data_IF_319674571839
#
_entry.id   IF_319674571839
#
_cell.length_a   1.000
_cell.length_b   1.000
_cell.length_c   1.000
_cell.angle_alpha   90.00
_cell.angle_beta   90.00
_cell.angle_gamma   90.00
#
_symmetry.space_group_name_H-M   'P 1'
#
loop_
_entity.id
_entity.type
_entity.pdbx_description
1 polymer ?
#
# COMPACT_ATOMS: atom_id res chain seq x y z
N UNK A 1 12.17 -20.88 50.02
CA UNK A 1 11.59 -21.33 48.34
C UNK A 1 10.87 -21.05 47.67
N UNK A 2 11.38 -20.62 46.37
CA UNK A 2 10.70 -20.73 45.15
C UNK A 2 10.00 -21.42 44.49
N UNK A 3 8.62 -21.59 44.16
CA UNK A 3 7.91 -22.93 43.12
C UNK A 3 7.57 -22.36 42.08
N UNK A 4 8.12 -22.56 40.73
CA UNK A 4 7.51 -22.57 39.49
C UNK A 4 6.11 -22.98 39.40
N UNK A 5 5.07 -21.91 39.27
CA UNK A 5 3.87 -22.35 38.56
C UNK A 5 3.30 -21.94 37.65
N UNK A 6 2.74 -22.45 36.97
CA UNK A 6 1.91 -22.20 35.32
C UNK A 6 1.09 -21.09 35.66
N UNK A 7 1.11 -19.69 34.73
CA UNK A 7 0.17 -18.63 34.71
C UNK A 7 0.20 -17.95 33.66
N UNK A 8 0.86 -18.35 32.05
CA UNK A 8 1.06 -17.67 31.32
C UNK A 8 -0.18 -18.04 30.60
N UNK A 9 -0.54 -19.26 29.84
CA UNK A 9 -1.80 -19.40 29.41
C UNK A 9 -2.84 -18.69 29.89
N UNK A 10 -3.79 -19.14 31.17
CA UNK A 10 -4.65 -18.20 31.75
C UNK A 10 -4.63 -16.81 31.69
N UNK A 11 -3.05 -16.46 31.98
CA UNK A 11 -2.85 -14.34 31.74
C UNK A 11 -3.39 -14.58 29.83
N UNK A 12 -2.92 -15.23 29.23
CA UNK A 12 -3.54 -14.84 27.71
C UNK A 12 -4.34 -15.32 27.37
N UNK A 13 -5.27 -15.88 27.96
CA UNK A 13 -7.27 -15.79 27.68
C UNK A 13 -7.87 -15.35 28.41
N UNK A 14 -7.67 -14.49 29.48
CA UNK A 14 -8.26 -13.72 30.81
C UNK A 14 -7.80 -11.86 29.72
N UNK A 15 -7.11 -11.57 29.06
CA UNK A 15 -5.96 -10.91 27.90
C UNK A 15 -6.83 -10.58 27.11
N UNK A 16 -7.48 -12.09 25.65
CA UNK A 16 -8.51 -12.32 24.76
C UNK A 16 -9.69 -11.89 25.42
N UNK A 17 -10.24 -12.10 26.66
CA UNK A 17 -11.40 -11.73 27.34
C UNK A 17 -11.55 -10.09 26.93
N UNK A 18 -10.30 -9.93 27.49
CA UNK A 18 -10.46 -8.44 27.98
C UNK A 18 -10.36 -7.13 27.04
N UNK A 19 -9.78 -8.13 25.82
CA UNK A 19 -9.57 -7.13 24.36
C UNK A 19 -10.91 -7.42 24.00
N UNK A 20 -11.79 -8.62 23.86
CA UNK A 20 -13.10 -8.52 23.66
C UNK A 20 -14.02 -7.28 24.02
N UNK A 21 -14.16 -7.70 25.36
CA UNK A 21 -15.10 -6.39 26.42
C UNK A 21 -14.53 -5.28 26.02
N UNK A 22 -13.27 -4.92 25.93
CA UNK A 22 -13.16 -3.55 25.61
C UNK A 22 -13.83 -3.00 23.60
N UNK A 23 -12.92 -4.18 22.66
CA UNK A 23 -14.03 -3.95 21.37
C UNK A 23 -15.06 -3.44 21.32
N UNK A 24 -15.83 -3.96 22.42
CA UNK A 24 -17.67 -3.96 22.90
C UNK A 24 -17.90 -2.87 22.79
N UNK A 25 -16.95 -2.01 24.06
CA UNK A 25 -16.90 -0.74 24.69
C UNK A 25 -18.50 -0.96 25.35
N UNK A 26 -18.76 0.43 25.59
CA UNK A 26 -20.30 0.37 26.27
C UNK A 26 -21.34 0.06 25.18
N UNK A 27 -22.26 -0.62 26.45
CA UNK A 27 -23.16 -1.78 25.91
C UNK A 27 -24.41 -0.87 25.42
N UNK A 28 -24.83 0.04 26.22
CA UNK A 28 -25.46 1.03 26.11
C UNK A 28 -25.54 1.80 24.34
N UNK A 29 -24.27 1.53 24.10
CA UNK A 29 -24.40 2.28 22.11
C UNK A 29 -24.30 1.21 21.40
N UNK A 30 -24.94 1.10 20.42
CA UNK A 30 -25.56 0.13 18.98
C UNK A 30 -23.99 -0.52 18.72
N UNK A 31 -24.29 -1.94 18.79
CA UNK A 31 -22.83 -1.96 18.19
C UNK A 31 -22.54 -1.85 16.61
N UNK A 32 -21.86 -1.96 16.42
CA UNK A 32 -21.01 -1.65 15.06
C UNK A 32 -21.56 -3.05 13.91
N UNK A 33 -21.82 -2.85 12.86
CA UNK A 33 -21.83 -3.78 11.96
C UNK A 33 -20.90 -4.23 10.76
N UNK A 34 -20.63 -5.27 10.63
CA UNK A 34 -19.41 -4.82 9.41
C UNK A 34 -19.83 -4.26 7.91
N UNK A 35 -21.17 -3.80 8.17
CA UNK A 35 -21.83 -3.30 6.75
C UNK A 35 -21.43 -1.88 6.87
N UNK A 36 -21.72 -1.48 8.33
CA UNK A 36 -21.50 -0.13 8.16
C UNK A 36 -20.13 0.58 8.29
N UNK A 37 -19.35 -0.26 8.60
CA UNK A 37 -17.84 -0.55 8.19
C UNK A 37 -17.88 -0.35 6.96
N UNK A 38 -18.37 -1.19 5.93
CA UNK A 38 -18.16 -1.81 4.51
C UNK A 38 -18.47 -0.27 3.65
N UNK A 39 -19.56 0.06 3.86
CA UNK A 39 -20.57 1.54 3.57
C UNK A 39 -19.75 2.66 4.15
N UNK A 40 -19.69 2.76 4.95
CA UNK A 40 -19.46 4.38 5.61
C UNK A 40 -17.67 4.63 6.14
N UNK A 41 -17.15 3.56 6.20
CA UNK A 41 -15.69 3.72 6.52
C UNK A 41 -14.76 3.57 4.67
N UNK A 42 -15.15 2.85 4.19
CA UNK A 42 -14.77 2.67 2.66
C UNK A 42 -13.41 2.31 2.09
N UNK A 43 -12.81 3.98 2.41
CA UNK A 43 -11.01 4.60 1.81
C UNK A 43 -10.33 3.26 3.37
N UNK A 44 -10.97 3.20 4.53
CA UNK A 44 -10.05 2.58 5.70
C UNK A 44 -10.30 0.53 5.19
N UNK A 45 -11.07 0.51 4.01
CA UNK A 45 -11.37 -0.87 3.93
C UNK A 45 -10.82 -1.34 2.48
N UNK A 46 -10.62 -0.38 1.58
CA UNK A 46 -9.91 -0.06 0.90
C UNK A 46 -8.40 -0.65 0.76
N UNK A 47 -8.19 0.77 2.14
CA UNK A 47 -6.87 0.38 2.55
C UNK A 47 -5.76 -1.36 3.21
N UNK A 48 -6.89 -1.71 3.67
CA UNK A 48 -7.22 -3.06 4.28
C UNK A 48 -7.11 -4.30 3.13
N UNK A 49 -7.59 -3.59 2.28
CA UNK A 49 -8.25 -4.81 1.15
C UNK A 49 -6.26 -4.62 0.54
N UNK A 50 -5.77 -3.47 -0.15
CA UNK A 50 -4.90 -3.47 -0.55
C UNK A 50 -3.56 -3.79 0.03
N UNK A 51 -3.41 -3.17 1.32
CA UNK A 51 -1.95 -4.09 2.17
C UNK A 51 -2.02 -4.99 2.76
N UNK A 52 -3.56 -5.90 2.80
CA UNK A 52 -3.91 -7.12 3.21
C UNK A 52 -3.71 -8.59 2.16
N UNK A 53 -3.51 -7.80 0.42
CA UNK A 53 -3.75 -8.56 -0.63
C UNK A 53 -4.94 -9.52 -0.94
N UNK A 54 -5.75 -8.79 -0.35
CA UNK A 54 -7.52 -9.25 -0.74
C UNK A 54 -8.85 -8.56 -1.38
N UNK A 55 -9.05 -8.60 -2.45
CA UNK A 55 -10.11 -7.96 -2.67
C UNK A 55 -11.33 -8.48 -2.45
N UNK A 56 -12.30 -8.54 -0.75
CA UNK A 56 -13.12 -8.55 -0.52
C UNK A 56 -13.56 -8.03 0.79
N UNK A 57 -14.14 -6.93 0.68
CA UNK A 57 -14.88 -5.58 1.45
C UNK A 57 -15.32 -6.03 2.49
N UNK A 58 -16.26 -7.27 2.41
CA UNK A 58 -16.88 -7.87 4.07
C UNK A 58 -15.73 -8.48 4.51
N UNK A 59 -14.82 -9.34 4.45
CA UNK A 59 -13.58 -9.52 5.24
C UNK A 59 -13.03 -8.41 5.67
N UNK A 60 -12.36 -7.65 4.68
CA UNK A 60 -11.82 -6.28 4.82
C UNK A 60 -12.42 -5.52 6.61
N UNK A 61 -13.84 -5.33 5.97
CA UNK A 61 -14.68 -4.79 7.09
C UNK A 61 -14.79 -6.16 8.53
N UNK A 62 -14.80 -7.21 8.31
CA UNK A 62 -14.54 -8.30 9.64
C UNK A 62 -12.96 -7.93 10.18
N UNK A 63 -12.17 -7.57 9.34
CA UNK A 63 -10.62 -7.44 9.93
C UNK A 63 -10.90 -5.91 10.76
N UNK A 64 -10.80 -5.27 9.96
CA UNK A 64 -11.40 -3.76 10.52
C UNK A 64 -12.01 -3.87 12.40
N UNK A 65 -13.40 -4.39 12.21
CA UNK A 65 -13.90 -4.60 13.20
C UNK A 65 -13.45 -5.33 14.13
N UNK A 66 -12.65 -6.41 14.22
CA UNK A 66 -12.05 -7.46 15.19
C UNK A 66 -10.83 -6.57 15.73
N UNK A 67 -9.95 -5.91 14.91
CA UNK A 67 -8.69 -5.04 15.00
C UNK A 67 -9.32 -3.93 15.56
N UNK A 68 -10.45 -3.48 16.38
CA UNK A 68 -10.91 -2.09 16.79
C UNK A 68 -10.49 -0.80 15.86
N UNK A 69 -10.29 -0.73 14.81
CA UNK A 69 -10.21 0.09 13.41
C UNK A 69 -8.46 0.48 13.58
N UNK A 70 -7.71 -0.47 14.26
CA UNK A 70 -6.66 -0.74 13.63
C UNK A 70 -5.98 -1.18 12.77
N UNK A 71 -5.54 -0.42 11.89
CA UNK A 71 -5.64 -0.60 9.84
C UNK A 71 -4.42 -1.68 9.72
N UNK A 72 -3.26 -1.55 10.91
CA UNK A 72 -1.68 -2.33 10.67
C UNK A 72 -2.17 -4.01 11.10
N UNK A 73 -3.31 -3.96 12.15
CA UNK A 73 -3.77 -5.19 13.18
C UNK A 73 -4.63 -6.09 11.80
N UNK A 74 -5.86 -4.87 11.37
CA UNK A 74 -6.52 -5.30 10.07
C UNK A 74 -6.10 -6.33 8.82
N UNK A 75 -4.97 -5.30 8.41
CA UNK A 75 -3.92 -6.00 7.27
C UNK A 75 -3.46 -7.30 7.71
N UNK A 76 -2.69 -7.32 8.76
CA UNK A 76 -2.21 -8.28 9.36
C UNK A 76 -2.94 -9.96 9.28
N UNK A 77 -4.19 -9.60 9.84
CA UNK A 77 -5.40 -10.37 10.09
C UNK A 77 -6.26 -11.08 8.97
N UNK A 78 -6.08 -9.88 7.88
CA UNK A 78 -6.54 -10.67 6.45
C UNK A 78 -5.34 -11.11 5.66
N UNK A 79 -4.24 -10.93 5.75
CA UNK A 79 -2.84 -11.56 5.28
C UNK A 79 -3.23 -12.68 5.74
N UNK A 80 -2.94 -12.66 7.30
CA UNK A 80 -2.79 -14.21 7.31
C UNK A 80 -4.09 -15.38 7.16
N UNK A 81 -5.21 -14.29 7.10
CA UNK A 81 -6.44 -15.16 6.31
C UNK A 81 -5.87 -15.94 5.11
N UNK A 82 -5.49 -15.37 4.11
CA UNK A 82 -4.84 -15.19 3.32
C UNK A 82 -4.22 -16.52 3.04
N UNK A 83 -3.35 -16.98 3.68
CA UNK A 83 -2.07 -18.13 3.98
C UNK A 83 -3.49 -19.35 4.00
N UNK A 84 -5.05 -19.40 4.77
CA UNK A 84 -5.44 -20.48 4.93
C UNK A 84 -6.19 -21.07 3.60
N UNK A 85 -6.14 -19.85 2.26
CA UNK A 85 -7.12 -20.08 0.70
C UNK A 85 -6.84 -20.64 0.03
N UNK A 86 -6.99 -21.42 -0.59
CA UNK A 86 -6.30 -22.31 -2.21
C UNK A 86 -6.16 -21.04 -3.07
N UNK A 87 -5.51 -21.15 -3.95
CA UNK A 87 -5.29 -20.67 -5.14
C UNK A 87 -5.64 -21.18 -6.84
N UNK A 88 -7.28 -21.01 -6.60
CA UNK A 88 -8.16 -21.61 -7.25
C UNK A 88 -7.80 -21.12 -8.71
N UNK A 89 -7.12 -20.34 -9.32
CA UNK A 89 -6.90 -19.71 -10.59
C UNK A 89 -6.02 -18.54 -10.78
N UNK A 90 -5.17 -17.81 -11.81
CA UNK A 90 -4.74 -16.95 -11.93
C UNK A 90 -5.41 -16.14 -13.16
N UNK A 91 -6.01 -14.90 -12.93
CA UNK A 91 -6.40 -14.11 -13.99
C UNK A 91 -5.85 -13.92 -15.24
N UNK A 92 -6.48 -13.42 -16.28
CA UNK A 92 -5.73 -13.05 -17.07
C UNK A 92 -5.47 -11.12 -16.74
N UNK A 93 -4.50 -11.01 -17.25
CA UNK A 93 -3.47 -9.25 -16.68
C UNK A 93 -5.28 -8.62 -17.32
N UNK A 94 -5.23 -7.97 -16.21
CA UNK A 94 -6.81 -6.78 -16.34
C UNK A 94 -6.51 -5.93 -16.76
N UNK A 95 -7.32 -5.43 -17.97
CA UNK A 95 -7.31 -4.02 -19.10
C UNK A 95 -7.94 -2.83 -18.27
N UNK A 96 -6.97 -2.18 -18.02
CA UNK A 96 -7.39 -0.76 -17.61
C UNK A 96 -7.71 0.37 -18.69
N UNK A 97 -7.27 -0.05 -19.60
CA UNK A 97 -8.01 0.72 -20.86
C UNK A 97 -9.57 0.82 -20.69
N UNK A 98 -10.39 -0.42 -20.31
CA UNK A 98 -11.74 -0.77 -20.30
C UNK A 98 -12.61 -0.49 -19.04
N UNK A 99 -11.62 0.40 -17.98
CA UNK A 99 -11.84 0.77 -16.44
C UNK A 99 -13.49 1.58 -17.10
N UNK A 100 -14.22 1.11 -16.51
CA UNK A 100 -15.44 1.79 -15.95
C UNK A 100 -15.87 2.99 -15.14
N UNK A 101 -14.69 3.70 -15.36
CA UNK A 101 -14.26 5.26 -14.85
C UNK A 101 -15.36 5.68 -14.01
N UNK A 102 -15.33 6.29 -12.79
CA UNK A 102 -15.87 6.94 -11.76
C UNK A 102 -14.95 8.11 -11.44
N UNK A 103 -13.50 8.34 -11.57
CA UNK A 103 -12.95 9.45 -11.62
C UNK A 103 -11.61 8.86 -12.19
N UNK A 104 -10.88 10.14 -12.97
CA UNK A 104 -9.87 10.72 -13.68
C UNK A 104 -9.66 11.51 -13.73
N UNK A 105 -8.59 11.95 -13.53
CA UNK A 105 -7.91 13.11 -13.66
C UNK A 105 -6.29 13.59 -14.78
N UNK A 106 -6.47 14.08 -14.90
CA UNK A 106 -4.82 14.97 -15.55
C UNK A 106 -4.24 16.03 -14.93
N UNK A 107 -2.74 16.16 -14.86
CA UNK A 107 -2.17 17.63 -14.51
C UNK A 107 -1.15 18.03 -15.66
N UNK A 108 -1.21 17.29 -16.94
CA UNK A 108 -0.41 17.37 -18.18
C UNK A 108 -1.09 17.99 -18.87
N UNK A 109 -2.69 18.05 -19.05
CA UNK A 109 -3.10 18.76 -19.85
C UNK A 109 -4.38 19.38 -19.42
N UNK A 110 -4.91 20.78 -19.88
CA UNK A 110 -6.11 21.19 -19.06
C UNK A 110 -7.30 19.95 -19.33
N UNK A 111 -7.31 19.77 -20.91
CA UNK A 111 -8.48 19.11 -21.27
C UNK A 111 -7.62 17.75 -22.02
N UNK A 112 -8.61 16.74 -22.07
CA UNK A 112 -8.19 15.22 -22.18
C UNK A 112 -9.28 14.44 -22.82
N UNK A 113 -9.06 13.65 -24.12
CA UNK A 113 -10.30 13.03 -24.94
C UNK A 113 -10.81 12.44 -23.40
N UNK A 114 -12.27 12.34 -23.38
CA UNK A 114 -13.24 11.70 -22.87
C UNK A 114 -13.43 13.53 -21.12
N UNK A 115 -12.59 13.99 -21.25
CA UNK A 115 -12.11 15.01 -20.59
C UNK A 115 -12.02 14.82 -18.66
N UNK A 116 -12.23 15.42 -18.31
CA UNK A 116 -11.76 15.70 -16.77
C UNK A 116 -12.55 15.15 -15.52
N UNK A 117 -12.64 13.80 -15.38
CA UNK A 117 -14.16 13.68 -14.25
C UNK A 117 -13.67 14.00 -12.98
N UNK A 118 -13.60 14.66 -11.80
CA UNK A 118 -13.28 14.75 -10.73
C UNK A 118 -13.80 13.41 -9.69
N UNK A 119 -14.75 13.10 -10.08
CA UNK A 119 -15.97 12.13 -8.83
C UNK A 119 -15.52 11.65 -7.62
N UNK A 120 -15.98 11.20 -6.46
CA UNK A 120 -16.31 11.27 -5.66
C UNK A 120 -15.18 11.74 -4.91
N UNK A 121 -14.43 12.65 -4.23
CA UNK A 121 -12.82 13.31 -4.24
C UNK A 121 -13.05 14.04 -2.71
N UNK A 122 -11.48 14.02 -2.24
CA UNK A 122 -11.88 15.20 -1.12
C UNK A 122 -10.98 16.56 -1.47
N UNK A 123 -10.39 16.44 -2.73
CA UNK A 123 -9.12 17.46 -3.17
C UNK A 123 -9.72 18.76 -2.96
N UNK A 124 -10.99 19.32 -3.18
CA UNK A 124 -11.39 20.36 -2.92
C UNK A 124 -12.30 21.08 -1.80
N UNK A 125 -12.53 19.91 -0.80
CA UNK A 125 -13.46 20.46 0.10
C UNK A 125 -12.18 21.47 0.83
N UNK A 126 -13.12 22.27 2.56
CA UNK A 126 -13.08 22.74 2.91
C UNK A 126 -12.15 21.95 4.51
N UNK A 127 -10.91 21.71 4.75
CA UNK A 127 -10.76 20.92 6.19
C UNK A 127 -11.13 21.27 6.68
N UNK A 128 -12.37 21.57 7.20
CA UNK A 128 -13.31 21.84 8.60
C UNK A 128 -14.17 20.44 9.19
N UNK A 129 -13.78 20.60 10.53
CA UNK A 129 -15.10 19.61 11.29
C UNK A 129 -15.97 19.93 10.63
N UNK A 130 -16.69 18.84 10.64
CA UNK A 130 -18.22 19.16 10.25
C UNK A 130 -19.31 18.29 11.48
N UNK A 131 -19.77 19.31 12.27
CA UNK A 131 -20.21 18.79 13.15
C UNK A 131 -21.99 18.39 12.98
N UNK A 132 -22.25 18.70 11.81
CA UNK A 132 -23.73 18.18 11.29
C UNK A 132 -23.13 16.42 11.30
N UNK A 133 -22.28 15.67 11.27
CA UNK A 133 -22.10 14.27 11.57
C UNK A 133 -22.39 14.19 12.79
N UNK A 134 -22.00 14.85 13.53
CA UNK A 134 -22.01 14.50 15.11
C UNK A 134 -23.88 14.09 15.32
N UNK A 135 -24.73 14.75 15.02
CA UNK A 135 -26.41 14.77 15.02
C UNK A 135 -26.77 13.55 15.47
N UNK A 136 -27.59 12.85 16.27
CA UNK A 136 -28.12 11.26 16.46
C UNK A 136 -28.82 11.05 15.20
N UNK A 137 -29.73 12.24 14.41
CA UNK A 137 -30.70 12.29 13.09
C UNK A 137 -30.10 12.34 12.24
N UNK A 138 -28.67 12.02 12.13
CA UNK A 138 -27.71 12.08 10.66
C UNK A 138 -27.92 13.53 9.95
N UNK A 139 -27.51 13.65 8.60
CA UNK A 139 -27.83 14.60 7.92
C UNK A 139 -28.92 14.47 6.28
N UNK A 140 -29.49 13.58 7.08
CA UNK A 140 -30.33 12.87 5.99
C UNK A 140 -29.66 11.38 5.06
N UNK A 141 -30.42 10.76 3.79
CA UNK A 141 -30.11 10.40 3.16
C UNK A 141 -29.28 11.31 1.90
N UNK A 142 -27.93 11.86 1.61
CA UNK A 142 -27.59 12.85 0.58
C UNK A 142 -27.61 12.26 -0.54
N UNK A 143 -28.40 12.73 -1.42
CA UNK A 143 -28.10 12.36 -3.17
C UNK A 143 -27.54 13.09 -3.79
N UNK A 144 -26.49 12.72 -4.74
CA UNK A 144 -25.80 13.94 -5.64
C UNK A 144 -26.26 14.39 -7.20
N UNK A 145 -26.49 15.13 -7.61
CA UNK A 145 -27.32 15.38 -8.64
C UNK A 145 -26.53 14.18 -9.45
N UNK A 146 -27.39 13.17 -10.58
CA UNK A 146 -26.96 12.50 -11.97
C UNK A 146 -26.89 13.25 -13.15
N UNK A 147 -25.76 13.18 -13.60
CA UNK A 147 -25.36 13.60 -14.61
C UNK A 147 -26.14 13.48 -15.77
N UNK A 148 -26.14 14.82 -16.70
CA UNK A 148 -27.56 14.52 -18.18
C UNK A 148 -26.96 13.40 -18.96
N UNK A 149 -25.78 13.30 -19.34
CA UNK A 149 -24.99 12.26 -20.41
C UNK A 149 -24.40 11.71 -19.59
N UNK A 150 -24.10 10.24 -20.23
CA UNK A 150 -23.18 9.50 -19.98
C UNK A 150 -21.49 9.79 -20.11
N UNK A 151 -20.47 9.36 -19.19
CA UNK A 151 -19.34 9.69 -19.49
C UNK A 151 -18.75 9.26 -20.75
N UNK A 152 -17.62 9.79 -21.33
CA UNK A 152 -17.06 8.86 -23.11
C UNK A 152 -16.85 7.89 -23.22
N UNK A 153 -17.15 7.16 -23.88
CA UNK A 153 -16.63 5.40 -23.78
C UNK A 153 -15.15 5.38 -24.31
N UNK A 154 -14.53 6.61 -25.36
CA UNK A 154 -13.40 6.80 -25.36
C UNK A 154 -12.85 7.34 -24.41
N UNK A 155 -12.06 6.85 -23.41
CA UNK A 155 -11.05 7.77 -22.61
C UNK A 155 -9.53 7.03 -23.05
N UNK A 156 -9.04 7.15 -23.73
CA UNK A 156 -7.26 6.43 -23.96
C UNK A 156 -6.89 6.99 -22.91
N UNK A 157 -5.85 6.45 -22.25
CA UNK A 157 -4.55 7.00 -21.22
C UNK A 157 -3.91 8.18 -22.10
N UNK A 158 -3.68 9.05 -21.28
CA UNK A 158 -2.76 10.51 -21.10
C UNK A 158 -1.26 9.74 -21.96
N UNK A 159 -0.62 8.79 -21.02
CA UNK A 159 0.58 8.05 -22.14
C UNK A 159 0.30 7.80 -23.22
N UNK A 160 -0.39 7.23 -23.58
CA UNK A 160 -0.37 6.40 -24.86
C UNK A 160 -0.66 7.71 -25.95
N UNK A 161 -1.11 8.81 -25.34
CA UNK A 161 -1.23 10.32 -26.08
C UNK A 161 0.16 10.91 -26.26
N UNK A 162 0.95 10.73 -25.24
CA UNK A 162 2.39 10.79 -25.62
C UNK A 162 2.90 9.98 -26.43
N UNK A 163 2.91 8.75 -26.02
CA UNK A 163 3.73 7.68 -26.74
C UNK A 163 3.38 7.78 -28.39
N UNK A 164 2.07 8.28 -28.28
CA UNK A 164 1.86 8.43 -30.10
C UNK A 164 2.96 9.45 -30.84
N UNK A 165 2.81 10.26 -29.90
CA UNK A 165 4.12 11.29 -30.43
C UNK A 165 5.64 11.10 -29.99
N UNK A 166 5.93 9.78 -29.91
CA UNK A 166 6.97 9.55 -29.04
C UNK A 166 7.98 9.89 -27.77
N UNK A 167 6.78 10.70 -27.15
CA UNK A 167 7.59 11.99 -26.51
C UNK A 167 7.60 11.03 -24.94
N UNK A 168 7.34 9.97 -24.59
CA UNK A 168 7.39 9.43 -23.42
C UNK A 168 8.05 8.02 -24.07
N UNK A 169 8.76 7.29 -22.94
CA UNK A 169 9.18 6.16 -22.97
C UNK A 169 8.08 5.10 -22.94
N UNK A 170 8.21 3.84 -23.82
CA UNK A 170 6.52 2.98 -24.51
C UNK A 170 6.77 1.70 -23.19
N UNK A 171 5.43 1.30 -23.01
CA UNK A 171 5.55 0.34 -22.45
C UNK A 171 5.13 -0.77 -23.15
N UNK A 172 5.77 -1.67 -23.64
CA UNK A 172 5.94 -3.11 -24.53
C UNK A 172 5.36 -4.18 -24.46
N UNK A 173 3.94 -4.45 -24.61
CA UNK A 173 4.07 -5.86 -24.17
C UNK A 173 5.41 -6.56 -24.79
N UNK A 174 5.82 -7.64 -23.54
CA UNK A 174 6.83 -8.19 -24.14
C UNK A 174 5.90 -9.76 -24.30
N UNK A 175 5.95 -10.57 -25.25
CA UNK A 175 5.06 -11.61 -25.79
C UNK A 175 5.74 -12.97 -24.89
N UNK A 176 7.18 -12.63 -25.05
CA UNK A 176 8.35 -13.75 -24.77
C UNK A 176 8.34 -13.72 -23.22
N UNK A 177 7.37 -12.83 -22.33
CA UNK A 177 7.58 -12.35 -20.93
C UNK A 177 7.38 -13.87 -20.31
N UNK A 178 8.65 -13.83 -19.31
CA UNK A 178 8.58 -15.22 -18.30
C UNK A 178 7.17 -14.47 -16.96
N UNK A 179 7.36 -15.69 -16.54
CA UNK A 179 5.96 -15.67 -15.50
C UNK A 179 6.23 -14.25 -14.40
N UNK A 180 5.52 -13.27 -13.88
CA UNK A 180 5.87 -12.36 -13.44
C UNK A 180 6.41 -13.18 -11.87
N UNK A 181 7.57 -12.32 -11.24
CA UNK A 181 7.66 -12.81 -9.78
C UNK A 181 6.71 -12.74 -8.90
N UNK A 182 6.81 -13.81 -8.32
CA UNK A 182 5.43 -13.42 -6.78
C UNK A 182 6.17 -14.19 -5.14
N UNK A 183 6.39 -12.54 -5.04
CA UNK A 183 6.99 -12.90 -3.21
C UNK A 183 5.96 -13.53 -2.57
N UNK A 184 4.94 -13.88 -2.93
CA UNK A 184 4.49 -14.84 -2.38
C UNK A 184 4.63 -16.49 -2.44
N UNK A 185 5.54 -16.71 -3.23
CA UNK A 185 6.02 -17.96 -3.45
C UNK A 185 7.76 -18.31 -3.29
N UNK A 186 8.34 -16.71 -3.62
CA UNK A 186 9.31 -16.91 -3.54
C UNK A 186 9.87 -15.92 -2.94
N UNK A 187 11.02 -16.06 -2.38
CA UNK A 187 12.21 -14.79 -1.64
C UNK A 187 12.61 -13.84 -2.05
N UNK A 188 12.32 -12.65 -1.79
CA UNK A 188 12.92 -11.32 -2.52
C UNK A 188 14.48 -11.56 -3.12
N UNK A 189 15.02 -11.10 -4.15
CA UNK A 189 16.20 -11.09 -4.55
C UNK A 189 16.47 -9.76 -5.07
N UNK A 190 17.86 -9.91 -4.56
CA UNK A 190 18.13 -8.19 -5.19
C UNK A 190 19.78 -8.61 -6.11
N UNK A 191 19.90 -7.85 -7.25
CA UNK A 191 18.86 -6.73 -7.86
C UNK A 191 17.50 -7.13 -7.75
N UNK A 192 16.30 -6.20 -7.70
CA UNK A 192 15.17 -6.50 -8.25
C UNK A 192 14.52 -6.40 -9.47
N UNK A 193 14.14 -6.63 -10.53
CA UNK A 193 13.07 -6.59 -11.13
C UNK A 193 11.40 -5.83 -10.90
N UNK A 194 11.31 -5.15 -11.89
CA UNK A 194 10.26 -4.27 -11.63
C UNK A 194 9.15 -4.50 -11.24
N UNK A 195 8.79 -6.29 -11.56
CA UNK A 195 7.23 -6.78 -11.33
C UNK A 195 7.27 -7.03 -9.75
N UNK A 196 8.94 -7.54 -9.31
CA UNK A 196 8.97 -7.71 -7.69
C UNK A 196 8.99 -6.38 -6.98
N UNK A 197 9.44 -5.46 -7.49
CA UNK A 197 9.25 -4.13 -7.01
C UNK A 197 7.78 -3.55 -7.02
N UNK A 198 7.25 -3.28 -7.96
CA UNK A 198 5.53 -3.14 -8.44
C UNK A 198 4.88 -4.06 -7.31
N UNK A 199 5.29 -5.47 -6.77
CA UNK A 199 4.35 -6.34 -5.94
C UNK A 199 4.80 -6.14 -4.98
N UNK A 200 5.98 -5.75 -4.69
CA UNK A 200 6.30 -5.16 -3.14
C UNK A 200 5.74 -4.08 -3.11
N UNK A 201 5.45 -2.68 -3.42
CA UNK A 201 5.11 -1.66 -3.39
C UNK A 201 3.48 -1.46 -3.20
N UNK A 202 2.91 -2.35 -3.89
CA UNK A 202 1.11 -2.52 -3.87
C UNK A 202 0.77 -2.99 -2.41
N UNK A 203 1.99 -4.41 -2.05
CA UNK A 203 1.74 -4.78 -0.64
C UNK A 203 2.15 -3.83 0.90
N UNK A 204 2.89 -2.88 0.84
CA UNK A 204 3.39 -2.11 1.22
C UNK A 204 2.48 -1.07 1.71
N UNK A 205 3.59 -0.51 3.07
CA UNK A 205 3.03 0.38 4.27
C UNK A 205 2.36 1.64 3.15
N UNK A 206 1.21 2.72 3.20
CA UNK A 206 0.78 3.49 2.23
C UNK A 206 1.95 4.94 3.39
N UNK A 207 2.14 4.88 4.51
CA UNK A 207 2.47 6.01 4.76
C UNK A 207 4.13 6.05 4.65
N UNK A 208 4.73 4.79 4.68
CA UNK A 208 6.13 4.38 4.35
C UNK A 208 6.75 5.05 2.38
N UNK A 209 5.52 4.52 1.99
CA UNK A 209 5.63 4.25 0.58
C UNK A 209 5.20 6.08 0.56
N UNK A 210 4.39 6.60 1.18
CA UNK A 210 4.10 7.85 0.94
C UNK A 210 6.06 8.96 0.98
N UNK A 211 5.83 8.66 2.66
CA UNK A 211 6.80 9.61 3.16
C UNK A 211 8.16 9.02 1.69
N UNK A 212 8.51 8.04 1.41
CA UNK A 212 9.69 7.89 0.62
C UNK A 212 8.99 8.97 -0.95
N UNK A 213 8.02 8.75 -1.56
CA UNK A 213 7.46 9.27 -2.82
C UNK A 213 7.79 10.91 -2.42
N UNK A 214 7.39 11.85 -1.15
CA UNK A 214 7.51 12.57 -0.74
C UNK A 214 9.16 13.22 -0.73
N UNK A 215 9.74 12.41 -0.34
CA UNK A 215 11.31 12.95 0.04
C UNK A 215 11.99 13.23 -1.68
N UNK A 216 11.80 12.15 -2.69
CA UNK A 216 11.94 12.97 -3.94
C UNK A 216 11.33 13.76 -4.71
N UNK A 217 10.32 14.25 -3.87
CA UNK A 217 9.74 15.56 -4.56
C UNK A 217 10.76 16.83 -3.75
N UNK A 218 11.10 16.43 -2.73
CA UNK A 218 12.03 17.65 -2.34
C UNK A 218 13.43 17.61 -2.53
N UNK A 219 13.93 16.77 -3.58
CA UNK A 219 15.17 16.81 -4.08
C UNK A 219 16.03 15.66 -3.40
N UNK A 220 15.27 14.66 -2.92
CA UNK A 220 16.21 12.95 -2.71
C UNK A 220 16.17 12.26 -3.72
N UNK A 221 16.20 12.43 -4.95
CA UNK A 221 16.31 11.57 -5.97
C UNK A 221 16.55 12.12 -7.52
N UNK A 222 15.76 13.65 -7.14
CA UNK A 222 15.98 14.62 -8.41
C UNK A 222 15.18 14.13 -9.48
N UNK A 223 13.96 13.67 -9.10
CA UNK A 223 12.78 13.56 -9.82
C UNK A 223 11.71 14.87 -9.69
N UNK A 224 10.91 15.18 -10.80
CA UNK A 224 9.84 16.60 -10.90
C UNK A 224 8.99 15.74 -11.78
N UNK A 225 7.78 14.90 -11.06
CA UNK A 225 6.92 14.19 -11.62
C UNK A 225 5.69 15.27 -11.54
N UNK A 226 5.22 15.12 -12.70
CA UNK A 226 3.38 15.30 -12.91
C UNK A 226 2.58 13.76 -13.06
N UNK A 227 1.39 14.20 -12.22
CA UNK A 227 0.06 13.35 -12.69
C UNK A 227 -0.38 13.49 -13.95
N UNK A 228 0.36 12.01 -14.45
CA UNK A 228 -0.21 12.19 -16.40
C UNK A 228 -1.22 11.59 -16.68
N UNK A 229 -2.08 10.71 -15.36
CA UNK A 229 -3.13 10.42 -14.96
C UNK A 229 -3.36 9.83 -14.02
N UNK A 230 -4.46 10.02 -13.05
CA UNK A 230 -5.05 9.33 -11.99
C UNK A 230 -6.57 8.57 -12.51
N UNK A 231 -6.83 7.42 -12.46
CA UNK A 231 -8.13 6.99 -13.07
C UNK A 231 -8.29 6.26 -11.51
N UNK A 232 -10.05 5.73 -11.53
CA UNK A 232 -10.24 4.75 -10.62
C UNK A 232 -11.68 4.81 -11.13
N UNK A 233 -12.01 3.29 -11.05
CA UNK A 233 -13.46 2.76 -11.60
C UNK A 233 -13.17 0.78 -11.73
N UNK A 234 -13.86 0.24 -12.12
CA UNK A 234 -14.44 -1.01 -11.85
C UNK A 234 -13.61 -1.57 -13.46
N UNK A 235 -12.50 -2.56 -13.47
CA UNK A 235 -12.17 -3.69 -14.18
C UNK A 235 -12.37 -5.10 -14.04
N UNK A 236 -13.10 -5.47 -15.35
CA UNK A 236 -13.33 -6.65 -15.59
C UNK A 236 -12.12 -7.50 -14.80
N UNK A 237 -11.98 -8.90 -14.27
CA UNK A 237 -11.50 -10.26 -14.19
C UNK A 237 -11.88 -11.44 -14.71
N UNK A 238 -11.22 -11.95 -15.64
CA UNK A 238 -11.21 -12.92 -16.50
C UNK A 238 -10.36 -14.21 -15.60
N UNK A 239 -10.90 -14.86 -16.40
CA UNK A 239 -9.76 -16.45 -16.16
C UNK A 239 -9.80 -17.22 -17.17
N UNK A 240 -9.10 -18.01 -17.80
CA UNK A 240 -9.34 -18.83 -18.08
C UNK A 240 -9.03 -20.41 -18.03
N UNK A 241 -10.07 -21.51 -17.39
CA UNK A 241 -10.33 -22.49 -16.77
C UNK A 241 -9.86 -23.79 -17.94
N UNK A 242 -9.09 -24.51 -17.15
CA UNK A 242 -8.60 -25.55 -18.00
C UNK A 242 -9.56 -26.73 -18.51
N UNK A 243 -11.03 -26.03 -17.86
CA UNK A 243 -12.04 -27.00 -18.22
C UNK A 243 -12.61 -27.01 -19.49
N UNK A 244 -12.74 -25.71 -19.70
CA UNK A 244 -13.73 -24.63 -20.95
C UNK A 244 -12.18 -24.33 -21.97
N UNK A 245 -11.29 -23.69 -21.84
CA UNK A 245 -10.14 -23.66 -22.78
C UNK A 245 -10.74 -22.05 -23.49
N UNK A 246 -11.51 -21.10 -22.49
CA UNK A 246 -11.63 -19.77 -23.00
C UNK A 246 -11.69 -19.17 -21.89
N UNK A 247 -11.41 -17.60 -21.91
CA UNK A 247 -11.61 -16.59 -21.22
C UNK A 247 -13.16 -16.35 -20.42
N UNK A 248 -13.32 -16.41 -18.91
CA UNK A 248 -14.70 -16.11 -18.82
C UNK A 248 -14.15 -15.04 -17.33
N UNK A 249 -15.45 -14.19 -17.79
CA UNK A 249 -15.53 -12.96 -16.78
C UNK A 249 -16.32 -13.83 -15.10
N UNK A 250 -14.91 -12.89 -14.08
CA UNK A 250 -15.37 -13.55 -12.85
C UNK A 250 -16.34 -12.91 -12.09
N UNK A 251 -16.42 -11.33 -12.48
CA UNK A 251 -17.00 -10.27 -12.24
C UNK A 251 -15.77 -9.21 -11.95
N UNK A 252 -15.97 -8.00 -11.27
CA UNK A 252 -15.11 -6.61 -11.65
C UNK A 252 -14.24 -6.29 -9.98
N UNK A 253 -13.56 -5.67 -10.15
CA UNK A 253 -12.90 -5.05 -8.96
C UNK A 253 -12.87 -3.75 -9.13
N UNK A 254 -12.70 -2.78 -8.31
CA UNK A 254 -12.73 -1.17 -7.96
C UNK A 254 -10.94 -1.01 -8.02
N UNK A 255 -10.57 -0.30 -9.18
CA UNK A 255 -8.94 0.12 -8.55
C UNK A 255 -8.79 1.44 -8.90
N UNK A 256 -7.47 1.71 -8.27
CA UNK A 256 -7.22 3.33 -9.14
C UNK A 256 -5.76 3.01 -9.38
N UNK A 257 -5.57 3.28 -10.30
CA UNK A 257 -4.32 3.53 -11.49
C UNK A 257 -3.72 4.99 -11.70
N UNK A 258 -2.11 4.89 -11.27
CA UNK A 258 -1.67 5.90 -11.53
C UNK A 258 -0.37 5.99 -12.67
N UNK A 259 -0.24 6.94 -13.44
CA UNK A 259 0.70 7.20 -14.14
C UNK A 259 1.10 8.61 -13.75
N UNK A 260 2.66 8.50 -13.41
CA UNK A 260 3.35 9.47 -13.48
C UNK A 260 4.69 9.36 -14.70
N UNK A 261 4.24 10.80 -14.80
CA UNK A 261 5.40 11.08 -15.96
C UNK A 261 6.44 11.82 -15.41
N UNK A 262 7.85 11.55 -15.00
CA UNK A 262 8.86 12.01 -14.85
C UNK A 262 9.97 12.63 -15.76
N UNK A 263 10.91 13.84 -15.66
CA UNK A 263 11.45 14.44 -16.07
C UNK A 263 12.38 13.25 -17.34
N UNK A 264 12.15 14.25 -18.45
CA UNK A 264 12.98 13.46 -19.90
C UNK A 264 14.58 13.35 -19.69
N UNK A 265 14.51 11.94 -20.09
CA UNK A 265 15.94 11.91 -20.04
C UNK A 265 16.55 11.30 -22.03
N UNK A 266 17.56 11.01 -22.27
CA UNK A 266 17.99 11.15 -23.67
C UNK A 266 19.36 10.88 -23.56
N UNK A 267 19.69 10.02 -24.88
CA UNK A 267 21.17 9.31 -24.84
C UNK A 267 21.98 9.46 -26.39
N UNK A 268 23.04 9.30 -26.45
CA UNK A 268 23.48 9.31 -27.99
C UNK A 268 22.54 8.37 -28.79
N UNK A 269 22.15 7.18 -27.97
CA UNK A 269 20.89 6.30 -29.02
C UNK A 269 19.47 6.41 -29.28
N UNK A 270 19.24 7.19 -27.57
CA UNK A 270 17.39 7.53 -27.75
C UNK A 270 17.60 8.88 -27.59
N UNK A 271 16.26 9.50 -28.47
CA UNK A 271 15.75 11.06 -28.73
C UNK A 271 15.39 10.99 -26.80
N UNK A 272 15.32 12.16 -26.45
CA UNK A 272 15.22 12.81 -25.26
C UNK A 272 13.32 12.35 -24.91
N UNK A 273 13.17 11.89 -24.26
CA UNK A 273 11.56 12.02 -24.18
C UNK A 273 11.12 11.13 -22.62
N UNK A 274 10.53 12.14 -22.12
CA UNK A 274 9.84 11.70 -20.60
C UNK A 274 9.88 10.40 -20.09
N UNK A 275 10.10 9.80 -19.12
CA UNK A 275 10.01 8.81 -18.31
C UNK A 275 8.90 8.49 -17.57
N UNK A 276 8.58 7.36 -17.15
CA UNK A 276 7.28 7.00 -16.27
C UNK A 276 7.81 6.76 -15.45
N UNK A 277 6.19 6.35 -14.04
CA UNK A 277 6.34 5.82 -13.00
C UNK A 277 4.52 5.38 -12.69
N UNK A 278 4.73 3.86 -12.20
CA UNK A 278 3.26 3.31 -12.17
C UNK A 278 2.86 2.64 -10.80
N UNK A 279 1.61 3.17 -10.68
CA UNK A 279 0.83 2.49 -9.78
C UNK A 279 -0.44 1.94 -9.79
N UNK A 280 -0.67 0.85 -9.14
CA UNK A 280 -2.04 0.56 -8.74
C UNK A 280 -2.42 -0.55 -7.66
N UNK A 281 -3.70 0.14 -7.39
CA UNK A 281 -4.53 -0.95 -6.15
C UNK A 281 -5.76 -0.76 -6.26
N UNK A 282 -5.91 -1.74 -4.93
CA UNK A 282 -7.86 -1.91 -5.05
C UNK A 282 -8.20 -0.62 -4.45
N UNK A 283 -9.76 -0.54 -4.76
CA UNK A 283 -10.74 0.59 -3.93
C UNK A 283 -9.88 2.02 -4.58
N UNK A 284 -10.61 2.87 -3.75
CA UNK A 284 -9.76 4.37 -4.24
C UNK A 284 -8.79 4.82 -3.79
N UNK A 285 -7.77 4.23 -2.82
CA UNK A 285 -6.63 4.51 -2.40
C UNK A 285 -5.73 5.30 -3.30
N UNK A 286 -5.93 6.58 -3.74
CA UNK A 286 -5.45 7.60 -4.85
C UNK A 286 -3.91 7.92 -4.66
N UNK A 287 -3.89 8.31 -2.94
CA UNK A 287 -2.59 8.58 -2.40
C UNK A 287 -1.59 7.31 -2.47
N UNK A 288 -1.90 6.24 -2.16
CA UNK A 288 -1.25 5.10 -2.56
C UNK A 288 -0.44 4.56 -3.80
N UNK A 289 -1.38 4.88 -5.06
CA UNK A 289 -1.27 4.46 -5.95
C UNK A 289 -0.01 5.78 -6.79
N UNK A 290 -0.29 7.05 -6.44
CA UNK A 290 0.69 8.16 -6.59
C UNK A 290 1.67 7.81 -6.13
N UNK A 291 2.03 7.35 -4.89
CA UNK A 291 3.05 7.17 -4.01
C UNK A 291 3.90 5.68 -4.63
N UNK A 292 3.20 4.88 -5.07
CA UNK A 292 3.54 3.85 -5.86
C UNK A 292 4.64 4.43 -7.01
N UNK A 293 3.81 4.88 -7.70
CA UNK A 293 4.40 5.26 -9.40
C UNK A 293 5.76 6.81 -9.10
N UNK A 294 5.70 7.22 -7.76
CA UNK A 294 6.95 8.06 -7.49
C UNK A 294 8.12 7.14 -7.05
N UNK A 295 7.63 5.86 -6.18
CA UNK A 295 8.59 5.37 -5.31
C UNK A 295 9.53 4.19 -6.91
N UNK A 296 8.25 4.18 -7.63
CA UNK A 296 8.69 3.32 -8.76
C UNK A 296 9.31 3.83 -9.96
N UNK A 297 9.67 4.84 -10.33
CA UNK A 297 10.61 5.44 -10.81
C UNK A 297 11.54 5.46 -10.45
N UNK A 298 11.45 5.91 -9.17
CA UNK A 298 13.12 6.27 -8.08
C UNK A 298 13.62 4.95 -8.06
N UNK A 299 13.38 3.87 -8.13
CA UNK A 299 13.93 2.43 -8.38
C UNK A 299 14.02 2.00 -9.45
N UNK A 300 14.13 2.80 -10.60
CA UNK A 300 14.26 2.45 -12.04
C UNK A 300 15.69 2.93 -11.82
N UNK A 301 16.38 3.66 -10.74
CA UNK A 301 17.60 4.31 -11.09
C UNK A 301 18.66 3.38 -11.98
N UNK A 302 18.90 1.73 -11.76
CA UNK A 302 19.70 1.09 -11.71
C UNK A 302 19.29 1.43 -13.75
N UNK A 303 17.68 1.17 -14.29
CA UNK A 303 17.76 0.86 -15.93
C UNK A 303 17.67 2.65 -16.24
N UNK A 304 18.24 3.61 -15.55
CA UNK A 304 18.16 5.02 -16.23
C UNK A 304 19.98 5.02 -16.07
N UNK A 305 20.80 4.25 -15.35
CA UNK A 305 22.24 4.48 -15.18
C UNK A 305 22.33 5.86 -14.22
N UNK A 306 21.33 6.39 -13.21
CA UNK A 306 21.31 6.96 -12.17
C UNK A 306 22.06 6.32 -11.19
N UNK A 307 22.56 7.41 -10.25
CA UNK A 307 22.99 6.33 -8.55
C UNK A 307 22.32 6.91 -7.36
N UNK A 308 22.23 5.56 -7.33
CA UNK A 308 21.39 5.73 -6.14
C UNK A 308 21.92 6.48 -4.59
N UNK A 309 22.04 7.26 -4.46
CA UNK A 309 22.85 8.15 -3.66
C UNK A 309 21.34 8.47 -2.35
N UNK A 310 19.81 8.42 -2.36
CA UNK A 310 19.10 8.51 -1.57
C UNK A 310 18.12 7.57 -1.15
N UNK A 311 17.48 7.12 0.01
CA UNK A 311 16.85 6.14 0.58
C UNK A 311 15.86 5.90 -0.32
N UNK A 312 14.73 7.03 -1.36
CA UNK A 312 14.23 6.29 -2.31
C UNK A 312 14.61 5.27 -3.59
N UNK A 313 15.72 6.02 -3.76
CA UNK A 313 16.50 4.94 -5.06
C UNK A 313 17.40 3.46 -4.57
N UNK A 314 17.29 2.96 -3.06
CA UNK A 314 18.03 2.49 -2.51
C UNK A 314 17.04 1.03 -2.54
N UNK A 315 17.04 0.32 -3.59
CA UNK A 315 16.19 -1.33 -3.29
C UNK A 315 15.86 -1.99 -2.15
N UNK A 316 17.30 -2.39 -1.95
CA UNK A 316 17.32 -3.05 -0.62
C UNK A 316 16.62 -1.92 0.34
N UNK A 317 17.15 -0.82 0.89
CA UNK A 317 16.12 -0.22 1.61
C UNK A 317 14.43 0.17 1.60
N UNK A 318 14.57 0.62 0.67
CA UNK A 318 12.98 0.74 0.09
C UNK A 318 11.92 -0.89 0.41
N UNK A 319 12.76 -2.18 -0.17
CA UNK A 319 11.72 -3.40 -0.43
C UNK A 319 11.51 -3.75 0.88
N UNK A 320 13.03 -4.02 1.76
CA UNK A 320 12.82 -4.79 3.04
C UNK A 320 12.13 -3.84 4.10
N UNK A 321 11.22 -2.84 4.23
CA UNK A 321 11.00 -1.72 4.93
C UNK A 321 9.81 -1.45 4.52
N UNK A 322 9.35 -1.96 3.90
CA UNK A 322 7.56 -1.56 2.96
C UNK A 322 6.40 -2.23 3.70
N UNK A 323 6.58 -3.60 4.26
CA UNK A 323 5.72 -4.17 4.20
C UNK A 323 5.37 -4.32 5.97
N UNK A 324 4.35 -3.69 6.24
CA UNK A 324 4.09 -3.33 7.43
C UNK A 324 3.85 -4.43 8.77
N UNK A 325 3.60 -5.68 8.04
CA UNK A 325 3.45 -6.75 8.46
C UNK A 325 4.34 -7.94 8.88
N UNK A 326 5.40 -7.09 8.15
CA UNK A 326 6.75 -7.74 8.60
C UNK A 326 7.52 -6.78 10.25
N UNK A 327 7.24 -5.07 9.07
CA UNK A 327 8.01 -3.69 10.09
C UNK A 327 7.07 -4.08 11.61
N UNK A 328 5.52 -4.43 11.30
CA UNK A 328 5.26 -3.77 13.11
C UNK A 328 5.25 -5.12 13.31
N UNK A 329 5.11 -6.48 13.09
CA UNK A 329 5.68 -7.51 13.64
C UNK A 329 6.80 -7.82 14.40
N UNK A 330 7.92 -7.13 13.48
CA UNK A 330 9.39 -6.94 13.95
C UNK A 330 9.75 -5.66 15.35
N UNK A 331 8.44 -5.09 15.15
CA UNK A 331 8.88 -4.05 16.25
C UNK A 331 8.43 -4.28 17.34
N UNK A 332 7.26 -4.86 17.33
CA UNK A 332 6.09 -5.51 18.49
C UNK A 332 7.05 -6.44 18.98
N UNK A 333 8.10 -7.56 18.38
CA UNK A 333 8.19 -8.55 18.85
C UNK A 333 8.73 -8.35 20.65
N UNK A 334 9.40 -6.57 20.77
CA UNK A 334 10.39 -6.50 21.57
C UNK A 334 9.07 -6.03 22.99
N UNK A 335 8.06 -6.38 22.83
CA UNK A 335 7.36 -6.55 23.99
C UNK A 335 7.38 -8.49 24.76
N UNK A 336 8.06 -9.22 24.31
CA UNK A 336 8.22 -10.40 24.28
C UNK A 336 9.37 -10.59 25.45
N UNK A 337 9.57 -11.47 26.44
CA UNK A 337 10.84 -12.03 26.88
C UNK A 337 11.88 -12.20 26.64
N UNK A 338 12.86 -10.97 26.62
CA UNK A 338 14.11 -10.69 26.48
C UNK A 338 15.61 -10.77 27.53
N UNK A 339 14.85 -11.25 28.51
CA UNK A 339 15.43 -11.12 29.87
C UNK A 339 16.98 -11.93 30.06
N UNK A 340 16.68 -12.91 28.95
CA UNK A 340 18.18 -13.67 28.94
C UNK A 340 18.89 -12.96 28.14
N UNK A 341 19.21 -12.33 27.24
CA UNK A 341 19.77 -11.41 26.47
C UNK A 341 20.15 -9.95 26.91
N UNK A 342 19.13 -9.75 27.81
CA UNK A 342 19.53 -8.58 28.84
C UNK A 342 20.35 -8.69 30.31
N UNK A 343 20.11 -9.65 30.35
CA UNK A 343 21.16 -10.40 31.87
C UNK A 343 22.82 -10.56 31.03
N UNK A 344 22.93 -11.11 30.14
CA UNK A 344 24.16 -11.15 29.06
C UNK A 344 24.85 -9.58 29.72
N UNK A 345 24.18 -8.70 28.69
CA UNK A 345 24.10 -7.30 28.62
C UNK A 345 24.70 -6.29 29.90
N UNK A 346 23.56 -6.95 30.70
CA UNK A 346 23.69 -6.39 32.31
C UNK A 346 25.28 -6.87 32.62
N UNK A 347 25.60 -8.30 32.65
CA UNK A 347 27.09 -8.77 32.77
C UNK A 347 27.91 -8.03 32.10
N UNK A 348 27.72 -7.90 31.28
CA UNK A 348 29.23 -7.24 30.15
C UNK A 348 29.28 -5.67 31.18
N UNK A 349 28.10 -5.00 31.10
CA UNK A 349 28.31 -3.75 31.77
C UNK A 349 28.98 -3.51 32.95
N UNK A 350 28.37 -4.61 33.72
CA UNK A 350 28.62 -4.71 35.40
C UNK A 350 30.49 -4.97 35.22
N UNK A 351 30.60 -5.60 34.66
CA UNK A 351 32.21 -5.98 34.21
C UNK A 351 32.87 -4.70 33.81
N UNK A 352 32.67 -4.07 32.72
CA UNK A 352 33.05 -2.69 32.36
C UNK A 352 32.94 -2.05 33.46
N UNK A 353 32.47 -1.48 34.30
CA UNK A 353 32.11 -0.38 35.37
C UNK A 353 33.44 -0.70 36.53
N UNK A 354 33.35 -2.16 36.87
CA UNK A 354 34.26 -2.51 38.01
C UNK A 354 35.73 -2.48 37.18
N UNK A 355 35.96 -2.78 35.80
CA UNK A 355 37.64 -2.37 35.10
C UNK A 355 37.73 -0.94 35.44
N UNK A 356 36.77 -0.01 35.16
CA UNK A 356 36.73 1.48 34.91
C UNK A 356 37.29 1.51 36.71
N UNK A 357 36.84 1.72 37.22
CA UNK A 357 36.54 1.85 38.79
C UNK A 357 38.16 1.35 39.50
N UNK A 358 38.29 0.46 39.09
CA UNK A 358 39.87 -0.51 39.19
C UNK A 358 41.12 0.84 38.92
N UNK A 359 40.49 1.22 37.47
CA UNK A 359 41.58 1.48 37.01
C UNK A 359 41.47 3.56 37.35
N UNK A 360 40.13 4.34 37.96
CA UNK A 360 40.25 5.19 38.32
C UNK A 360 41.22 5.33 39.97
N UNK A 361 40.76 3.99 40.60
CA UNK A 361 42.14 3.41 41.94
C UNK A 361 43.20 3.76 41.91
N UNK A 362 43.67 3.38 40.74
CA UNK A 362 45.26 3.35 40.50
C UNK A 362 45.72 4.53 40.07
N UNK A 363 44.98 5.61 38.80
CA UNK A 363 45.42 6.73 38.36
C UNK A 363 45.16 7.62 39.42
N UNK A 364 44.42 7.05 40.85
CA UNK A 364 44.63 7.94 42.22
C UNK A 364 45.47 7.90 43.09
N UNK A 365 46.40 6.90 43.06
CA UNK A 365 46.73 6.14 44.02
C UNK A 365 48.38 6.63 43.35
N UNK A 366 48.27 6.72 42.25
CA UNK A 366 49.75 7.02 41.30
C UNK A 366 49.64 8.76 42.00
#
# INVERSE_FOLDING_TARGET
MYVAVKGGERAILNSHELIAETRRGDTSVPEVSTRQISEQLGLAVDRVMAEGSIYDRDLAALAVKQAQGDLVEAIFLLRAYRTTLPRLAVSEPVDTAQMLVRRRVSAAYKDIPGGQVLGPTYDYTHRLLDFALAAEEGVGEPEAPVGEAPLDAGMPHVADILDYEGLIEPEIPDEDASEPFDLTREPMSFPADRDQRLQNLARGDEGFVLALGYSTQRGFGGTHPFAGEIRMGEVSVEIVPEELGFAIDIGDVVVSECHMINQFEGSAERPPQFTRGYGLSFGHNERKVMAMALVDRALRAREFGEAAVYPAQDEEFVLYHADNVEAAGFVSHLKLPHYVDFQAELGLIRKLRREFEERQQKDAAE
#
